data_IF_047652673193
#
_entry.id   IF_047652673193
#
_cell.length_a   1.000
_cell.length_b   1.000
_cell.length_c   1.000
_cell.angle_alpha   90.00
_cell.angle_beta   90.00
_cell.angle_gamma   90.00
#
_symmetry.space_group_name_H-M   'P 1'
#
loop_
_entity.id
_entity.type
_entity.pdbx_description
1 polymer ?
#
# COMPACT_ATOMS: atom_id res chain seq x y z
N UNK A 1 37.00 15.23 -12.82
CA UNK A 1 35.14 14.91 -13.26
C UNK A 1 34.92 16.08 -13.74
N UNK A 2 33.72 16.25 -14.64
CA UNK A 2 32.95 17.48 -15.15
C UNK A 2 32.20 17.46 -14.25
N UNK A 3 31.97 18.93 -13.54
CA UNK A 3 31.13 19.35 -12.97
C UNK A 3 29.45 19.15 -13.84
N UNK A 4 28.63 18.85 -13.17
CA UNK A 4 27.12 18.84 -13.46
C UNK A 4 26.80 20.18 -14.23
N UNK A 5 26.33 19.77 -15.25
CA UNK A 5 25.53 21.30 -16.26
C UNK A 5 23.82 21.26 -15.18
N UNK A 6 24.08 22.52 -14.96
CA UNK A 6 22.74 23.05 -14.65
C UNK A 6 21.98 23.85 -15.65
N UNK A 7 20.27 23.19 -15.94
CA UNK A 7 19.58 24.15 -16.66
C UNK A 7 18.05 24.25 -15.75
N UNK A 8 18.31 25.39 -16.08
CA UNK A 8 16.90 26.57 -15.08
C UNK A 8 15.45 25.41 -15.91
N UNK A 9 14.86 25.24 -15.22
CA UNK A 9 13.32 24.55 -15.07
C UNK A 9 12.40 25.78 -15.48
N UNK A 10 11.05 25.76 -16.36
CA UNK A 10 10.02 26.84 -16.47
C UNK A 10 8.69 25.77 -16.38
N UNK A 11 8.19 26.20 -15.23
CA UNK A 11 6.43 25.80 -15.07
C UNK A 11 5.81 25.98 -16.36
N UNK A 12 5.04 24.66 -16.41
CA UNK A 12 3.70 25.19 -17.42
C UNK A 12 2.57 24.82 -17.04
N UNK A 13 1.39 26.07 -17.33
CA UNK A 13 0.06 25.64 -16.92
C UNK A 13 -0.18 24.94 -17.97
N UNK A 14 -0.61 23.60 -18.05
CA UNK A 14 -1.08 22.56 -18.79
C UNK A 14 -2.86 23.41 -19.12
N UNK A 15 -3.75 23.65 -18.57
CA UNK A 15 -5.27 23.87 -18.43
C UNK A 15 -4.59 25.06 -19.50
N UNK A 16 -4.15 25.77 -19.56
CA UNK A 16 -3.92 27.35 -20.29
C UNK A 16 -3.22 27.11 -21.36
N UNK A 17 -2.26 25.79 -21.73
CA UNK A 17 -1.44 25.68 -22.45
C UNK A 17 -2.10 24.94 -24.07
N UNK A 18 -1.71 26.31 -25.40
CA UNK A 18 -2.50 25.70 -26.36
C UNK A 18 -2.05 24.38 -27.40
N UNK A 19 -1.28 23.82 -27.12
CA UNK A 19 -0.12 22.46 -27.45
C UNK A 19 -0.76 21.33 -26.30
N UNK A 20 -0.96 21.80 -25.52
CA UNK A 20 -1.14 20.51 -24.31
C UNK A 20 -2.58 20.36 -23.58
N UNK A 21 -3.53 19.80 -24.15
CA UNK A 21 -4.66 19.08 -24.02
C UNK A 21 -4.97 17.82 -22.93
N UNK A 22 -6.40 17.52 -22.66
CA UNK A 22 -6.25 16.96 -21.37
C UNK A 22 -6.05 15.11 -22.05
N UNK A 23 -6.41 15.41 -23.38
CA UNK A 23 -6.91 14.13 -24.03
C UNK A 23 -4.93 13.72 -24.32
N UNK A 24 -3.92 14.74 -24.59
CA UNK A 24 -3.31 14.92 -25.13
C UNK A 24 -2.09 14.08 -23.81
N UNK A 25 -2.63 14.49 -22.25
CA UNK A 25 -1.84 13.91 -21.32
C UNK A 25 -2.51 12.27 -21.33
N UNK A 26 -3.80 12.49 -21.38
CA UNK A 26 -3.90 11.02 -21.46
C UNK A 26 -4.05 10.17 -22.63
N UNK A 27 -3.19 10.38 -23.32
CA UNK A 27 -2.69 10.06 -24.27
C UNK A 27 -1.43 9.06 -24.11
N UNK A 28 -0.38 10.49 -23.43
CA UNK A 28 0.78 9.76 -23.04
C UNK A 28 0.72 8.61 -21.80
N UNK A 29 -0.41 9.13 -20.62
CA UNK A 29 -0.45 7.89 -19.95
C UNK A 29 -0.68 6.21 -20.43
N UNK A 30 -1.58 6.55 -21.53
CA UNK A 30 -2.08 5.46 -22.49
C UNK A 30 -1.36 4.84 -22.72
N UNK A 31 0.13 5.44 -22.90
CA UNK A 31 1.57 4.67 -23.98
C UNK A 31 2.08 4.35 -22.94
N UNK A 32 2.21 4.66 -21.92
CA UNK A 32 3.56 4.99 -20.86
C UNK A 32 2.78 4.98 -19.52
N UNK A 33 1.84 4.05 -18.67
CA UNK A 33 1.22 4.24 -17.52
C UNK A 33 2.19 4.30 -16.18
N UNK A 34 3.31 4.10 -16.17
CA UNK A 34 4.63 4.60 -15.61
C UNK A 34 4.91 5.92 -15.45
N UNK A 35 4.19 6.57 -16.15
CA UNK A 35 3.97 8.02 -15.87
C UNK A 35 3.10 8.55 -14.67
N UNK A 36 2.42 7.83 -14.02
CA UNK A 36 1.56 8.00 -13.10
C UNK A 36 2.58 7.69 -11.73
N UNK A 37 4.04 7.08 -12.03
CA UNK A 37 4.05 6.56 -10.49
C UNK A 37 3.45 5.59 -9.64
N UNK A 38 3.01 4.53 -10.38
CA UNK A 38 2.03 3.52 -9.86
C UNK A 38 2.88 2.17 -10.15
N UNK A 39 4.02 1.85 -10.91
CA UNK A 39 4.41 0.89 -10.80
C UNK A 39 4.33 0.87 -12.42
N UNK A 40 4.48 -0.85 -12.55
CA UNK A 40 4.38 -1.10 -13.99
C UNK A 40 2.84 -1.64 -14.15
N UNK A 41 1.96 -1.29 -15.16
CA UNK A 41 0.70 -1.20 -14.96
C UNK A 41 0.07 -1.74 -16.30
N UNK A 42 -0.60 -2.44 -17.16
CA UNK A 42 -1.69 -2.99 -17.70
C UNK A 42 -2.37 -1.77 -17.94
N UNK A 43 -2.91 -1.27 -19.44
CA UNK A 43 -4.41 -1.01 -19.43
C UNK A 43 -5.37 -1.70 -20.12
N UNK A 44 -6.38 -2.02 -19.33
CA UNK A 44 -7.72 -2.86 -19.53
C UNK A 44 -8.61 -1.61 -20.15
N UNK A 45 -9.02 -1.22 -20.19
CA UNK A 45 -10.03 -0.06 -21.04
C UNK A 45 -9.77 1.44 -20.98
N UNK A 46 -10.02 2.28 -21.92
CA UNK A 46 -9.59 3.68 -21.87
C UNK A 46 -10.69 4.16 -22.47
N UNK A 47 -11.56 5.49 -21.78
CA UNK A 47 -12.28 6.24 -22.37
C UNK A 47 -13.49 5.11 -22.08
N UNK A 48 -13.85 4.84 -21.17
CA UNK A 48 -14.65 3.77 -20.78
C UNK A 48 -16.19 4.18 -20.53
N UNK A 49 -17.55 3.63 -21.27
CA UNK A 49 -18.82 4.39 -20.97
C UNK A 49 -19.01 3.73 -19.52
N UNK A 50 -19.62 4.28 -18.48
CA UNK A 50 -20.07 4.11 -17.34
C UNK A 50 -21.75 4.57 -17.25
N UNK A 51 -22.05 3.70 -16.78
CA UNK A 51 -23.60 3.71 -16.53
C UNK A 51 -24.02 4.56 -15.02
N UNK A 52 -24.60 5.89 -14.66
CA UNK A 52 -25.90 6.16 -15.44
C UNK A 52 -25.25 7.05 -16.66
N UNK A 53 -24.24 7.62 -16.60
CA UNK A 53 -23.61 8.52 -17.83
C UNK A 53 -22.24 8.49 -17.42
N UNK A 54 -21.34 9.47 -18.25
CA UNK A 54 -19.73 9.70 -18.16
C UNK A 54 -19.01 8.84 -18.92
N UNK A 55 -18.22 9.05 -18.48
CA UNK A 55 -16.81 8.10 -19.80
C UNK A 55 -15.38 8.26 -18.42
N UNK A 56 -15.05 7.11 -18.01
CA UNK A 56 -13.79 6.94 -16.95
C UNK A 56 -12.74 7.02 -18.44
N UNK A 57 -11.46 7.84 -17.96
CA UNK A 57 -10.48 8.05 -18.42
C UNK A 57 -10.00 6.84 -19.00
N UNK A 58 -9.17 6.26 -18.01
CA UNK A 58 -8.54 4.99 -18.35
C UNK A 58 -8.59 4.14 -16.42
N UNK A 59 -8.52 2.91 -17.04
CA UNK A 59 -9.15 1.67 -16.05
C UNK A 59 -7.33 0.92 -16.21
N UNK A 60 -6.81 0.60 -15.47
CA UNK A 60 -5.56 0.11 -15.29
C UNK A 60 -4.90 -1.01 -14.22
N UNK A 61 -4.64 -1.56 -14.28
CA UNK A 61 -4.12 -2.98 -13.78
C UNK A 61 -3.04 -3.43 -13.21
N UNK A 62 -2.82 -3.73 -11.87
CA UNK A 62 -1.19 -3.68 -11.99
C UNK A 62 -1.56 -5.97 -12.10
N UNK A 63 -0.37 -6.13 -12.70
CA UNK A 63 -0.05 -7.49 -13.21
C UNK A 63 -0.12 -8.46 -12.18
N UNK A 64 0.33 -8.59 -11.21
CA UNK A 64 0.56 -9.09 -10.22
C UNK A 64 -0.66 -9.41 -9.06
N UNK A 65 -1.00 -8.20 -8.51
CA UNK A 65 -2.00 -8.23 -7.61
C UNK A 65 -3.31 -8.14 -8.16
N UNK A 66 -3.15 -8.18 -9.60
CA UNK A 66 -4.58 -7.51 -9.83
C UNK A 66 -5.72 -6.79 -9.55
N UNK A 67 -4.68 -5.86 -8.97
CA UNK A 67 -5.57 -4.50 -8.33
C UNK A 67 -5.67 -3.22 -9.76
N UNK A 68 -7.32 -2.92 -9.32
CA UNK A 68 -7.55 -2.34 -10.77
C UNK A 68 -7.46 -0.75 -10.51
N UNK A 69 -7.08 -0.28 -11.39
CA UNK A 69 -7.00 1.39 -10.54
C UNK A 69 -7.92 2.22 -11.43
N UNK A 70 -8.72 3.22 -11.19
CA UNK A 70 -9.89 3.61 -11.76
C UNK A 70 -9.52 5.41 -11.88
N UNK A 71 -8.93 5.48 -13.06
CA UNK A 71 -8.27 6.98 -12.94
C UNK A 71 -8.84 7.84 -13.49
N UNK A 72 -9.55 8.95 -13.03
CA UNK A 72 -9.59 10.31 -13.53
C UNK A 72 -9.13 11.39 -13.71
N UNK A 73 -8.66 11.89 -14.67
CA UNK A 73 -7.69 13.23 -15.24
C UNK A 73 -8.66 14.62 -15.41
N UNK A 74 -7.76 15.57 -14.73
CA UNK A 74 -8.46 16.88 -15.11
C UNK A 74 -7.62 17.86 -15.37
N UNK A 75 -7.27 18.63 -15.76
CA UNK A 75 -5.88 19.94 -16.17
C UNK A 75 -6.90 21.04 -14.98
N UNK A 76 -6.28 21.69 -14.67
CA UNK A 76 -6.13 22.36 -13.59
C UNK A 76 -6.06 21.66 -12.16
N UNK A 77 -7.00 22.91 -11.79
CA UNK A 77 -7.07 22.99 -9.72
C UNK A 77 -8.35 21.38 -9.78
N UNK A 78 -8.08 20.32 -8.80
CA UNK A 78 -9.12 19.43 -8.52
C UNK A 78 -10.54 20.29 -7.91
N UNK A 79 -11.68 19.80 -8.13
CA UNK A 79 -13.03 20.33 -8.23
C UNK A 79 -13.72 19.41 -7.46
N UNK A 80 -14.80 19.85 -6.85
CA UNK A 80 -15.94 19.01 -6.32
C UNK A 80 -16.35 17.77 -8.03
N UNK A 81 -16.99 18.18 -8.62
CA UNK A 81 -17.35 17.50 -9.71
C UNK A 81 -15.73 16.46 -10.46
N UNK A 82 -14.80 16.81 -10.21
CA UNK A 82 -13.38 16.07 -10.36
C UNK A 82 -13.76 14.83 -9.75
N UNK A 83 -13.93 14.96 -7.95
CA UNK A 83 -14.07 14.15 -6.67
C UNK A 83 -15.20 12.94 -6.99
N UNK A 84 -16.06 13.45 -7.20
CA UNK A 84 -17.63 12.91 -7.27
C UNK A 84 -17.07 11.78 -8.98
N UNK A 85 -16.77 12.45 -10.23
CA UNK A 85 -16.81 11.43 -10.93
C UNK A 85 -15.51 9.87 -10.61
N UNK A 86 -14.37 10.47 -10.58
CA UNK A 86 -13.65 9.25 -9.46
C UNK A 86 -14.38 7.95 -8.82
N UNK A 87 -15.21 8.58 -7.77
CA UNK A 87 -15.61 8.08 -6.92
C UNK A 87 -16.92 7.23 -7.56
N UNK A 88 -17.73 8.06 -8.05
CA UNK A 88 -18.84 7.03 -8.78
C UNK A 88 -18.17 6.39 -10.09
N UNK A 89 -16.98 6.34 -10.48
CA UNK A 89 -17.11 5.61 -11.10
C UNK A 89 -16.00 4.17 -10.92
N UNK A 90 -15.37 4.53 -9.43
CA UNK A 90 -15.00 3.50 -8.97
C UNK A 90 -16.11 2.36 -8.34
N UNK A 91 -17.24 3.23 -7.70
CA UNK A 91 -18.00 2.27 -7.30
C UNK A 91 -18.44 1.52 -8.12
N UNK A 92 -18.64 2.06 -9.35
CA UNK A 92 -19.37 1.11 -10.38
C UNK A 92 -18.57 -0.02 -10.86
N UNK A 93 -17.21 0.01 -11.40
CA UNK A 93 -16.37 -0.64 -10.98
C UNK A 93 -16.28 -2.02 -9.97
N UNK A 94 -16.13 -1.25 -9.27
CA UNK A 94 -16.21 -2.07 -7.54
C UNK A 94 -17.09 -3.09 -7.59
N UNK A 95 -18.42 -2.37 -7.62
CA UNK A 95 -19.68 -3.13 -8.04
C UNK A 95 -19.90 -4.41 -8.70
N UNK A 96 -19.35 -3.84 -10.01
CA UNK A 96 -19.79 -4.92 -10.79
C UNK A 96 -18.41 -6.22 -11.46
N UNK A 97 -17.34 -5.95 -10.50
CA UNK A 97 -16.25 -6.93 -10.31
C UNK A 97 -16.01 -7.42 -9.31
N UNK A 98 -16.55 -6.88 -8.10
CA UNK A 98 -15.93 -7.41 -6.80
C UNK A 98 -15.34 -7.80 -6.28
N UNK A 99 -14.56 -9.03 -7.69
CA UNK A 99 -13.44 -10.03 -6.60
C UNK A 99 -12.33 -9.52 -7.30
N UNK A 100 -11.88 -8.25 -7.89
CA UNK A 100 -10.94 -7.30 -7.68
C UNK A 100 -11.04 -6.19 -6.79
N UNK A 101 -9.66 -6.01 -6.28
CA UNK A 101 -9.64 -4.72 -5.61
C UNK A 101 -9.68 -3.53 -6.49
N UNK A 102 -10.28 -2.52 -6.38
CA UNK A 102 -10.48 -1.00 -6.95
C UNK A 102 -10.07 0.20 -6.56
N UNK A 103 -9.59 0.81 -6.57
CA UNK A 103 -8.15 2.05 -6.06
C UNK A 103 -8.74 3.37 -7.12
N UNK A 104 -9.92 4.26 -6.49
CA UNK A 104 -9.55 5.50 -7.45
C UNK A 104 -8.63 6.41 -7.61
N UNK A 105 -8.07 6.82 -8.33
CA UNK A 105 -7.19 7.23 -8.61
C UNK A 105 -7.45 9.07 -9.80
N UNK A 106 -7.11 10.07 -8.58
CA UNK A 106 -6.92 11.32 -9.02
C UNK A 106 -5.98 11.88 -9.65
N UNK A 107 -6.35 12.33 -10.81
CA UNK A 107 -4.60 13.14 -11.64
C UNK A 107 -5.62 14.40 -11.98
N UNK A 108 -4.63 15.15 -11.18
CA UNK A 108 -5.00 17.20 -11.79
C UNK A 108 -3.45 18.08 -12.13
N UNK A 109 -3.61 19.10 -12.08
CA UNK A 109 -2.30 19.84 -12.23
C UNK A 109 -2.11 20.72 -11.44
N UNK A 110 -3.09 20.82 -10.05
CA UNK A 110 -2.98 21.27 -8.85
C UNK A 110 -4.15 20.38 -7.85
N UNK A 111 -3.54 20.00 -6.73
CA UNK A 111 -4.57 19.26 -5.94
C UNK A 111 -4.44 20.06 -4.90
N UNK A 112 -5.24 21.06 -4.49
CA UNK A 112 -5.30 22.50 -4.19
C UNK A 112 -5.95 21.46 -2.07
N UNK A 113 -4.75 22.46 -1.09
CA UNK A 113 -5.24 22.23 0.22
C UNK A 113 -6.73 21.92 0.74
N UNK A 114 -7.57 22.59 0.32
CA UNK A 114 -9.02 22.32 0.61
C UNK A 114 -9.39 21.22 0.05
N UNK A 115 -9.17 20.46 -1.07
CA UNK A 115 -9.46 18.97 -1.79
C UNK A 115 -9.08 18.15 -1.05
N UNK A 116 -8.21 19.02 -0.72
CA UNK A 116 -6.82 17.38 0.42
C UNK A 116 -7.62 17.04 1.06
N UNK A 117 -7.90 18.03 2.05
CA UNK A 117 -9.17 17.65 3.53
C UNK A 117 -10.04 16.74 3.46
N UNK A 118 -11.00 17.27 2.22
CA UNK A 118 -12.18 16.15 1.65
C UNK A 118 -12.03 15.10 0.97
N UNK A 119 -10.64 15.20 0.34
CA UNK A 119 -10.61 13.73 -0.18
C UNK A 119 -9.94 12.84 1.24
N UNK A 120 -9.43 13.28 2.05
CA UNK A 120 -8.79 12.49 3.30
C UNK A 120 -10.26 11.82 3.91
N UNK A 121 -11.02 12.42 4.40
CA UNK A 121 -12.43 12.28 4.85
C UNK A 121 -13.05 10.76 4.13
N UNK A 122 -12.41 10.50 2.62
CA UNK A 122 -12.86 9.41 1.92
C UNK A 122 -11.96 8.36 1.98
N UNK A 123 -10.41 8.85 2.17
CA UNK A 123 -9.37 7.80 2.16
C UNK A 123 -9.36 6.82 3.22
N UNK A 124 -10.50 6.33 4.44
CA UNK A 124 -10.68 5.50 4.81
C UNK A 124 -11.41 4.54 4.39
N UNK A 125 -12.38 4.86 3.71
CA UNK A 125 -14.06 4.00 3.49
C UNK A 125 -13.32 3.74 1.69
N UNK A 126 -13.08 4.65 0.97
CA UNK A 126 -12.76 4.50 -0.25
C UNK A 126 -11.29 4.60 -0.72
N UNK A 127 -10.26 3.72 -0.99
CA UNK A 127 -8.94 3.35 -1.11
C UNK A 127 -9.06 4.02 -2.67
N UNK A 128 -8.20 5.44 -2.53
CA UNK A 128 -7.85 6.55 -3.23
C UNK A 128 -6.44 7.28 -3.26
N UNK A 129 -5.97 6.99 -4.50
CA UNK A 129 -5.06 8.13 -4.53
C UNK A 129 -4.79 8.99 -5.22
N UNK A 130 -4.51 10.27 -5.14
CA UNK A 130 -4.31 11.73 -5.29
C UNK A 130 -2.81 11.81 -6.29
N UNK A 131 -2.82 11.87 -7.26
CA UNK A 131 -1.42 12.42 -8.06
C UNK A 131 -1.40 14.00 -8.75
N UNK A 132 -0.46 14.63 -8.55
CA UNK A 132 -0.19 15.99 -9.21
C UNK A 132 0.39 15.63 -9.86
N UNK A 133 -0.10 16.10 -11.36
CA UNK A 133 0.86 16.18 -12.64
C UNK A 133 1.38 17.31 -12.85
N UNK A 134 2.55 18.03 -12.82
CA UNK A 134 2.82 19.13 -13.55
C UNK A 134 4.02 18.81 -14.86
N UNK A 135 3.75 19.91 -15.35
CA UNK A 135 4.37 20.35 -16.55
C UNK A 135 5.33 21.20 -16.49
N UNK A 136 6.92 20.99 -16.74
CA UNK A 136 7.54 21.69 -17.36
C UNK A 136 8.41 21.78 -18.12
N UNK A 137 9.28 22.82 -18.27
CA UNK A 137 9.92 23.40 -19.54
C UNK A 137 11.09 22.66 -19.64
N UNK A 138 11.97 22.46 -20.39
CA UNK A 138 13.18 22.40 -19.97
C UNK A 138 14.09 22.50 -21.59
N UNK A 139 14.68 23.25 -22.24
CA UNK A 139 15.64 23.04 -23.49
C UNK A 139 14.54 23.47 -24.60
N UNK A 140 13.26 23.40 -24.29
CA UNK A 140 12.09 23.35 -25.67
C UNK A 140 11.44 22.58 -25.34
N UNK A 141 11.25 21.58 -24.42
CA UNK A 141 10.70 20.21 -24.49
C UNK A 141 9.57 19.97 -23.13
N UNK A 142 8.80 19.42 -23.16
CA UNK A 142 7.77 19.06 -21.88
C UNK A 142 8.29 18.21 -21.21
N UNK A 143 8.37 18.16 -19.77
CA UNK A 143 8.41 17.11 -19.23
C UNK A 143 7.28 17.30 -17.86
N UNK A 144 6.44 16.17 -18.02
CA UNK A 144 5.46 15.33 -17.28
C UNK A 144 6.12 15.15 -15.66
N UNK A 145 5.84 15.63 -14.61
CA UNK A 145 6.59 14.90 -13.58
C UNK A 145 5.02 14.66 -12.93
N UNK A 146 4.98 13.73 -12.61
CA UNK A 146 3.82 12.99 -11.40
C UNK A 146 4.10 13.19 -10.23
N UNK A 147 3.93 13.60 -9.05
CA UNK A 147 3.65 13.34 -7.65
C UNK A 147 2.65 12.42 -6.87
N UNK A 148 2.47 11.86 -6.47
CA UNK A 148 1.76 11.15 -5.57
C UNK A 148 1.23 12.03 -3.94
N UNK A 149 0.52 13.07 -4.16
CA UNK A 149 0.15 14.10 -3.05
C UNK A 149 -0.53 13.00 -1.78
N UNK A 150 -1.51 12.51 -2.21
CA UNK A 150 -2.32 11.26 -1.10
C UNK A 150 -2.00 10.03 -1.22
N UNK A 151 -1.50 8.85 -0.90
CA UNK A 151 -1.88 7.23 -1.23
C UNK A 151 -2.91 7.06 -0.12
N UNK A 152 -3.12 5.68 -0.42
CA UNK A 152 -4.51 5.05 0.06
C UNK A 152 -3.85 4.76 1.53
N UNK A 153 -5.02 5.12 2.22
CA UNK A 153 -5.17 4.63 3.40
C UNK A 153 -5.50 3.04 3.09
N UNK A 154 -4.38 2.00 3.25
CA UNK A 154 -4.89 1.11 3.91
C UNK A 154 -5.19 0.91 5.67
N UNK A 155 -6.95 1.36 5.52
CA UNK A 155 -7.40 0.99 7.17
C UNK A 155 -6.05 0.01 7.81
N UNK A 156 -5.57 0.82 8.73
CA UNK A 156 -4.95 -0.15 9.81
C UNK A 156 -5.99 -1.60 10.81
N UNK A 157 -5.34 -2.47 10.30
CA UNK A 157 -5.85 -3.66 11.13
C UNK A 157 -5.56 -2.62 12.67
N UNK A 158 -6.76 -2.01 13.58
CA UNK A 158 -6.74 -1.54 14.08
C UNK A 158 -5.13 -1.83 15.05
N UNK A 159 -4.26 -1.25 15.16
CA UNK A 159 -2.76 -1.06 16.37
C UNK A 159 -3.97 -0.41 17.96
N UNK A 160 -5.21 -1.55 18.28
CA UNK A 160 -5.37 -1.51 19.09
C UNK A 160 -4.76 -1.74 20.02
N UNK A 161 -3.82 -0.92 20.54
CA UNK A 161 -3.02 -1.27 22.05
C UNK A 161 -4.44 -1.03 22.65
N UNK A 162 -5.42 -0.85 22.46
CA UNK A 162 -6.23 -0.95 23.18
C UNK A 162 -7.53 -2.01 23.55
N UNK A 163 -7.60 -3.34 22.89
CA UNK A 163 -7.58 -4.34 22.86
C UNK A 163 -7.60 -5.24 24.31
N UNK A 164 -9.70 -5.75 24.54
CA UNK A 164 -9.31 -6.17 26.30
C UNK A 164 -8.48 -7.41 26.17
N UNK A 165 -7.91 -7.03 27.50
CA UNK A 165 -6.55 -8.14 27.85
C UNK A 165 -7.44 -9.80 27.46
N UNK A 166 -6.62 -10.66 26.99
CA UNK A 166 -6.35 -12.27 26.58
C UNK A 166 -5.58 -12.91 27.72
N UNK A 167 -5.85 -14.00 27.72
CA UNK A 167 -4.97 -15.17 28.51
C UNK A 167 -4.20 -15.90 27.20
N UNK A 168 -3.02 -16.47 27.66
CA UNK A 168 -2.75 -17.85 26.58
C UNK A 168 -3.87 -18.81 26.65
N UNK A 169 -4.38 -19.08 27.67
CA UNK A 169 -5.95 -20.30 27.42
C UNK A 169 -7.06 -19.90 26.94
N UNK A 170 -6.75 -18.65 26.77
CA UNK A 170 -8.23 -18.30 25.54
C UNK A 170 -7.78 -18.77 23.88
N UNK A 171 -6.67 -17.89 24.02
CA UNK A 171 -6.15 -18.63 22.46
C UNK A 171 -5.62 -19.97 22.25
N UNK A 172 -5.30 -20.72 23.33
CA UNK A 172 -5.10 -22.01 22.86
C UNK A 172 -6.07 -22.93 22.54
N UNK A 173 -7.78 -22.58 23.28
CA UNK A 173 -9.17 -22.75 22.74
C UNK A 173 -9.13 -22.26 21.70
N UNK A 174 -9.27 -21.47 21.36
CA UNK A 174 -9.70 -20.21 20.09
C UNK A 174 -9.04 -21.28 18.85
N UNK A 175 -7.40 -21.68 19.14
CA UNK A 175 -6.79 -21.82 17.75
C UNK A 175 -5.84 -22.74 18.46
N UNK A 176 -6.23 -24.48 18.52
CA UNK A 176 -5.08 -25.02 18.72
C UNK A 176 -4.12 -25.54 17.95
N UNK A 177 -4.52 -25.72 16.95
CA UNK A 177 -3.52 -25.74 15.61
C UNK A 177 -2.72 -24.74 15.34
N UNK A 178 -2.76 -23.76 15.61
CA UNK A 178 -1.65 -22.23 14.91
C UNK A 178 -0.77 -22.28 16.50
N UNK A 179 -1.49 -22.05 17.52
CA UNK A 179 -0.62 -21.70 18.81
C UNK A 179 0.46 -22.68 19.26
N UNK A 180 0.76 -23.72 18.46
CA UNK A 180 2.04 -24.12 18.37
C UNK A 180 3.05 -23.61 17.89
N UNK A 181 2.67 -23.27 16.85
CA UNK A 181 3.19 -22.46 15.81
C UNK A 181 3.60 -21.34 16.29
N UNK A 182 2.80 -20.57 16.97
CA UNK A 182 3.12 -19.33 17.89
C UNK A 182 4.10 -19.42 19.02
N UNK A 183 4.31 -20.78 19.63
CA UNK A 183 4.78 -21.19 20.64
C UNK A 183 6.69 -21.51 19.94
N UNK A 184 6.26 -21.80 18.59
CA UNK A 184 7.89 -22.20 17.92
C UNK A 184 8.65 -20.17 18.00
N UNK A 185 7.99 -19.79 17.20
CA UNK A 185 8.12 -18.25 16.73
C UNK A 185 8.48 -17.54 18.15
N UNK A 186 7.43 -17.81 19.24
CA UNK A 186 8.39 -17.14 20.45
C UNK A 186 9.34 -17.51 20.89
N UNK A 187 9.82 -18.63 20.78
CA UNK A 187 10.95 -19.44 21.19
C UNK A 187 12.26 -18.72 20.68
N UNK A 188 11.93 -18.59 19.61
CA UNK A 188 12.90 -18.41 18.72
C UNK A 188 13.40 -16.54 18.83
N UNK A 189 12.43 -16.18 19.23
CA UNK A 189 12.33 -14.33 20.03
C UNK A 189 13.11 -14.30 21.04
N UNK A 190 12.68 -15.80 22.27
CA UNK A 190 13.27 -15.57 23.61
C UNK A 190 14.79 -16.05 23.47
N UNK A 191 15.14 -16.84 22.27
CA UNK A 191 16.72 -17.27 22.13
C UNK A 191 17.43 -15.99 21.51
N UNK A 192 16.40 -14.52 21.16
CA UNK A 192 17.53 -13.52 21.48
C UNK A 192 17.83 -12.24 22.13
N UNK A 193 16.46 -12.73 23.21
CA UNK A 193 16.10 -11.80 24.59
C UNK A 193 15.40 -12.62 25.31
N UNK A 194 15.68 -13.69 26.18
CA UNK A 194 15.08 -14.09 27.14
C UNK A 194 13.86 -13.11 28.28
N UNK A 195 14.29 -11.69 28.14
CA UNK A 195 13.17 -10.94 29.27
C UNK A 195 12.35 -10.45 27.91
N UNK A 196 12.09 -11.15 27.26
CA UNK A 196 11.28 -10.50 26.37
C UNK A 196 9.74 -11.76 26.38
N UNK A 197 8.08 -11.15 26.77
CA UNK A 197 6.97 -11.87 27.13
C UNK A 197 6.15 -11.56 26.44
N UNK A 198 5.38 -12.36 26.19
CA UNK A 198 4.17 -12.19 25.15
C UNK A 198 3.07 -11.56 26.01
N UNK A 199 2.52 -10.53 24.94
CA UNK A 199 1.30 -9.60 25.52
C UNK A 199 0.32 -9.82 24.91
N UNK A 200 -0.30 -10.61 25.23
CA UNK A 200 -1.64 -11.28 24.43
C UNK A 200 -2.60 -10.40 24.76
N UNK A 201 -3.24 -9.99 23.85
CA UNK A 201 -4.69 -9.21 23.36
C UNK A 201 -5.90 -9.95 22.72
N UNK A 202 -7.44 -9.91 22.84
CA UNK A 202 -8.22 -10.45 22.44
C UNK A 202 -7.86 -10.50 20.57
N UNK A 203 -7.00 -9.30 20.29
CA UNK A 203 -7.45 -9.04 18.55
C UNK A 203 -5.71 -10.18 18.22
N UNK A 204 -4.79 -9.65 18.50
CA UNK A 204 -3.72 -10.07 18.64
C UNK A 204 -2.45 -10.28 19.68
N UNK A 205 -1.56 -11.00 19.40
CA UNK A 205 -0.24 -10.81 20.42
C UNK A 205 0.78 -10.09 20.13
N UNK A 206 1.39 -9.71 20.94
CA UNK A 206 2.66 -8.52 20.74
C UNK A 206 3.36 -8.76 21.58
N UNK A 207 4.44 -8.20 21.38
CA UNK A 207 5.65 -8.43 22.81
C UNK A 207 6.23 -7.40 23.77
N UNK A 208 6.35 -7.79 24.45
CA UNK A 208 6.32 -6.91 26.35
C UNK A 208 7.78 -7.24 26.68
N UNK A 209 8.44 -5.98 26.97
CA UNK A 209 10.20 -6.08 27.86
C UNK A 209 9.94 -5.17 28.55
N UNK A 210 10.23 -5.50 29.76
CA UNK A 210 10.33 -4.76 31.27
C UNK A 210 9.51 -3.82 31.18
N UNK A 211 7.88 -4.58 31.02
CA UNK A 211 6.97 -3.43 31.19
C UNK A 211 6.20 -2.75 29.82
N UNK A 212 7.03 -2.46 28.74
CA UNK A 212 6.76 -1.87 28.15
C UNK A 212 6.33 -2.72 26.68
N UNK A 213 5.19 -2.44 26.39
CA UNK A 213 4.78 -3.06 25.10
C UNK A 213 5.76 -2.71 23.81
N UNK A 214 5.94 -3.33 23.01
CA UNK A 214 6.54 -3.49 21.33
C UNK A 214 5.38 -3.87 20.48
N UNK A 215 5.53 -3.55 19.49
CA UNK A 215 4.63 -3.09 18.12
C UNK A 215 5.77 -3.62 16.73
N UNK A 216 6.50 -3.66 17.31
CA UNK A 216 7.77 -4.09 15.95
C UNK A 216 7.58 -5.66 14.82
N UNK A 217 6.91 -6.25 16.43
CA UNK A 217 6.58 -8.03 16.11
C UNK A 217 5.31 -8.33 16.68
N UNK A 218 4.36 -8.71 15.64
CA UNK A 218 3.25 -9.30 16.56
C UNK A 218 2.32 -10.56 15.51
N UNK A 219 1.82 -11.23 16.33
CA UNK A 219 1.00 -11.93 15.77
C UNK A 219 -0.20 -12.08 15.77
N UNK A 220 -0.79 -12.98 14.84
CA UNK A 220 -2.50 -13.22 14.79
C UNK A 220 -2.56 -14.97 14.49
N UNK A 221 -2.83 -15.73 15.87
CA UNK A 221 -3.14 -16.93 15.38
C UNK A 221 -4.34 -16.96 14.34
N UNK A 222 -4.69 -17.94 13.47
CA UNK A 222 -5.86 -18.40 12.75
C UNK A 222 -6.24 -20.02 12.69
N UNK A 223 -7.40 -20.19 12.24
CA UNK A 223 -7.58 -21.60 12.39
C UNK A 223 -6.39 -22.49 11.75
N UNK A 224 -5.40 -22.20 10.80
CA UNK A 224 -4.30 -23.29 10.65
C UNK A 224 -3.13 -22.57 9.99
N UNK A 225 -2.71 -21.46 10.46
CA UNK A 225 -1.68 -20.55 10.35
C UNK A 225 -1.19 -19.97 11.62
N UNK A 226 -0.50 -18.88 11.73
CA UNK A 226 -0.45 -17.59 12.36
C UNK A 226 0.22 -16.54 11.17
N UNK A 227 -0.61 -15.25 11.31
CA UNK A 227 -0.04 -14.27 10.39
C UNK A 227 1.06 -13.72 11.45
N UNK A 228 1.80 -12.98 10.81
CA UNK A 228 2.69 -12.47 11.69
C UNK A 228 3.30 -11.32 10.86
N UNK A 229 4.02 -9.91 11.63
CA UNK A 229 4.24 -8.86 11.04
C UNK A 229 5.55 -8.40 11.99
N UNK A 230 6.69 -8.19 10.78
CA UNK A 230 7.93 -7.59 11.53
C UNK A 230 8.04 -6.07 10.65
N UNK A 231 7.83 -5.24 11.72
CA UNK A 231 8.91 -3.66 11.37
C UNK A 231 9.84 -4.21 11.35
N UNK A 232 10.15 -3.78 9.92
CA UNK A 232 12.07 -3.70 9.58
C UNK A 232 12.08 -2.69 8.16
N UNK A 233 13.39 -2.11 7.87
CA UNK A 233 13.33 -1.68 6.82
C UNK A 233 13.05 -2.24 5.41
N UNK A 234 12.73 -1.77 4.61
CA UNK A 234 12.26 -2.74 3.09
C UNK A 234 13.92 -3.08 2.35
N UNK A 235 14.24 -4.38 2.02
CA UNK A 235 14.86 -5.13 1.81
C UNK A 235 14.94 -6.06 0.82
N UNK A 236 14.75 -5.73 -1.09
CA UNK A 236 14.34 -6.72 -1.74
C UNK A 236 14.49 -8.22 -2.36
N UNK A 237 16.00 -8.31 -1.58
CA UNK A 237 16.75 -9.32 -1.38
C UNK A 237 16.04 -10.45 -0.42
N UNK A 238 15.67 -9.93 0.53
CA UNK A 238 15.14 -10.67 1.84
C UNK A 238 13.83 -10.95 1.17
N UNK A 239 12.59 -9.48 0.47
CA UNK A 239 11.47 -9.99 -0.35
C UNK A 239 11.55 -11.23 -0.85
N UNK A 240 12.56 -11.59 -1.61
CA UNK A 240 12.59 -12.27 -2.61
C UNK A 240 12.54 -13.56 -2.57
N UNK A 241 13.62 -13.79 -1.18
CA UNK A 241 13.11 -15.09 -0.29
C UNK A 241 12.58 -15.67 0.15
N UNK A 242 11.45 -14.73 1.31
CA UNK A 242 10.17 -14.74 1.77
C UNK A 242 9.17 -15.26 0.51
N UNK A 243 9.32 -14.47 -0.28
CA UNK A 243 8.12 -15.20 -1.43
C UNK A 243 8.67 -16.66 -2.26
N UNK A 244 9.85 -17.00 -2.26
CA UNK A 244 10.48 -18.34 -2.87
C UNK A 244 9.89 -18.90 -1.54
N UNK A 245 9.97 -19.09 -0.17
CA UNK A 245 9.48 -19.74 0.84
C UNK A 245 8.05 -19.41 0.83
N UNK A 246 7.30 -19.02 0.42
CA UNK A 246 5.91 -19.17 0.22
C UNK A 246 5.15 -18.33 1.66
N UNK A 247 5.75 -17.45 2.65
CA UNK A 247 5.82 -17.63 3.37
C UNK A 247 5.10 -15.50 3.22
N UNK A 248 5.47 -14.78 2.38
CA UNK A 248 5.38 -13.84 1.94
C UNK A 248 4.03 -13.44 1.76
N UNK A 249 3.18 -12.53 2.05
CA UNK A 249 2.09 -11.95 2.15
C UNK A 249 2.58 -10.29 1.54
N UNK A 250 2.46 -10.27 0.32
CA UNK A 250 2.42 -8.87 -0.27
C UNK A 250 1.78 -7.60 0.25
N UNK A 251 2.64 -6.77 0.83
CA UNK A 251 2.40 -5.73 1.66
C UNK A 251 2.90 -4.41 1.06
N UNK A 252 2.22 -3.59 0.56
CA UNK A 252 2.12 -1.94 -0.06
C UNK A 252 2.74 -0.99 1.06
N UNK A 253 3.10 -1.55 2.45
CA UNK A 253 4.05 -1.01 3.32
C UNK A 253 5.67 -1.68 3.38
N UNK A 254 6.28 -0.31 2.88
CA UNK A 254 7.36 -1.04 2.49
C UNK A 254 8.27 -1.41 4.39
N UNK A 255 7.66 -0.94 5.16
CA UNK A 255 8.17 -0.59 6.57
C UNK A 255 7.73 -1.96 7.53
N UNK A 256 6.85 -2.64 6.69
CA UNK A 256 6.38 -4.26 7.38
C UNK A 256 6.12 -5.56 6.91
N UNK A 257 6.96 -6.07 6.94
CA UNK A 257 7.18 -7.83 6.02
C UNK A 257 5.83 -8.49 7.15
N UNK A 258 4.71 -8.88 6.36
CA UNK A 258 4.02 -9.76 6.63
C UNK A 258 4.08 -10.92 5.95
N UNK A 259 3.76 -11.92 6.97
CA UNK A 259 4.06 -13.48 6.01
C UNK A 259 2.36 -14.48 7.27
N UNK A 260 3.05 -15.15 6.50
CA UNK A 260 1.45 -16.16 6.42
C UNK A 260 2.43 -17.71 6.92
N UNK A 261 2.62 -18.12 8.41
CA UNK A 261 3.36 -18.83 9.14
C UNK A 261 2.86 -20.58 9.33
N UNK A 262 2.96 -21.50 8.81
CA UNK A 262 1.77 -22.88 8.89
C UNK A 262 2.80 -23.73 9.83
N UNK A 263 1.56 -24.97 9.98
CA UNK A 263 2.89 -25.95 10.29
C UNK A 263 3.97 -26.41 9.76
N UNK A 264 4.87 -26.53 10.28
CA UNK A 264 5.89 -27.00 9.91
C UNK A 264 7.36 -25.95 9.50
N UNK A 265 6.70 -24.59 8.89
CA UNK A 265 7.22 -23.47 8.34
C UNK A 265 8.55 -22.67 9.14
N UNK A 266 8.26 -22.40 10.88
CA UNK A 266 9.39 -22.46 11.67
C UNK A 266 10.87 -23.28 11.52
N UNK A 267 10.11 -24.56 11.25
CA UNK A 267 11.16 -25.50 10.95
C UNK A 267 12.23 -25.43 9.91
N UNK A 268 11.45 -25.18 8.96
CA UNK A 268 11.76 -25.23 7.72
C UNK A 268 12.32 -24.20 6.79
N UNK A 269 11.72 -23.05 7.76
CA UNK A 269 12.27 -21.76 7.17
C UNK A 269 12.94 -20.59 8.50
N UNK A 270 13.46 -21.35 9.42
CA UNK A 270 14.47 -21.35 10.81
C UNK A 270 15.19 -20.12 10.63
N UNK A 271 16.13 -20.58 9.54
CA UNK A 271 17.40 -19.12 9.74
C UNK A 271 16.47 -17.61 9.34
N UNK A 272 15.70 -17.96 8.37
CA UNK A 272 15.26 -16.57 7.24
C UNK A 272 14.22 -16.19 8.23
N UNK A 273 13.40 -16.51 9.20
CA UNK A 273 12.60 -16.15 10.52
C UNK A 273 13.07 -15.63 11.57
N UNK A 274 14.43 -16.53 12.25
CA UNK A 274 15.45 -15.63 12.63
C UNK A 274 15.96 -14.53 12.43
N UNK A 275 16.57 -14.39 11.04
CA UNK A 275 17.07 -12.90 10.68
C UNK A 275 15.94 -11.85 10.43
N UNK A 276 14.95 -12.46 10.12
CA UNK A 276 13.64 -10.93 10.15
C UNK A 276 12.87 -10.65 11.91
N UNK A 277 13.25 -11.43 12.71
CA UNK A 277 13.17 -11.57 13.86
C UNK A 277 14.12 -10.16 14.53
N UNK A 278 15.13 -10.82 14.23
CA UNK A 278 16.56 -9.77 14.92
C UNK A 278 16.32 -8.71 13.98
N UNK A 279 16.27 -8.35 12.88
CA UNK A 279 16.10 -6.63 11.90
C UNK A 279 15.06 -6.55 13.08
N UNK A 280 13.39 -6.92 13.13
CA UNK A 280 13.05 -6.06 13.86
C UNK A 280 13.14 -6.09 15.42
N UNK A 281 13.38 -6.62 15.94
CA UNK A 281 13.99 -6.05 17.28
C UNK A 281 14.66 -5.45 17.06
N UNK A 282 16.15 -4.91 16.14
CA UNK A 282 16.63 -4.05 16.80
C UNK A 282 16.27 -2.56 16.04
N UNK A 283 15.10 -2.60 15.02
CA UNK A 283 14.43 -1.17 15.10
C UNK A 283 13.53 -0.34 16.55
N UNK A 284 13.28 -1.36 17.24
CA UNK A 284 12.66 -1.19 18.65
C UNK A 284 13.19 -0.50 19.64
#
# INVERSE_FOLDING_TARGET
>A
MTLPKLTKATSVSMQHHQAISEQWVEDRIYEDPSLLGLGDLDVIDRQKSQPPGGKLDLLLRDPETLTRYVVELQLGATDPSHIIRVIEYWDVERRRYPQYEHVAVIVAEDVTGRFFNVINLFNGMIPLIAIQMNCVEVNGNHALIATRVLDRIRLGIEEEDGGEQADSASWEKGFPESMPVFHQLFTMIRETDESIEPNYRKVHITLRTQGKVSTAIGFRPQKRAVRAWFKTSHDQALTDRLDEAGLYLPSSNQEVYELRIRKGDPDDHHALLAELIGRALDTS
#
